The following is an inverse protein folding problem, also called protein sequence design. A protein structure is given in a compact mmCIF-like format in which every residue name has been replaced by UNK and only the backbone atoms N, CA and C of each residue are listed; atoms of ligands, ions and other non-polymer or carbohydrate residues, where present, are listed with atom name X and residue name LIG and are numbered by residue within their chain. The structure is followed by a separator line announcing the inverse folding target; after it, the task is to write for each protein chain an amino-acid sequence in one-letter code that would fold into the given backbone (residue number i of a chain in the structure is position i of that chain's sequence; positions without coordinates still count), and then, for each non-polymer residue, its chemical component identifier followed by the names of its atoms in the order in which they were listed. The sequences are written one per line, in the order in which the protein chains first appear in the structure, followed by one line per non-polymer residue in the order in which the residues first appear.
data_IF_937103100589
#
_entry.id   IF_937103100589
#
_cell.length_a   1.000
_cell.length_b   1.000
_cell.length_c   1.000
_cell.angle_alpha   90.00
_cell.angle_beta   90.00
_cell.angle_gamma   90.00
#
_symmetry.space_group_name_H-M   'P 1'
#
loop_
_entity.id
_entity.type
_entity.pdbx_description
1 polymer ?
#
# COMPACT_ATOMS: atom_id res chain seq x y z
N UNK A 1 15.30 5.98 2.19
CA UNK A 1 14.83 5.28 0.93
C UNK A 1 15.48 4.98 -0.02
N UNK A 2 16.85 5.79 -0.49
CA UNK A 2 17.36 5.13 -1.54
C UNK A 2 18.09 3.86 -1.54
N UNK A 3 18.71 3.41 -0.38
CA UNK A 3 19.85 3.12 -0.25
C UNK A 3 18.85 1.85 0.04
N UNK A 4 17.20 1.43 0.30
CA UNK A 4 17.15 0.72 0.41
C UNK A 4 16.24 -0.02 -0.67
N UNK A 5 16.14 0.55 -2.16
CA UNK A 5 15.84 0.44 -3.47
C UNK A 5 16.43 -0.45 -3.99
N UNK A 6 18.21 -0.04 -3.97
CA UNK A 6 19.27 -0.81 -4.24
C UNK A 6 19.36 -1.55 -3.45
N UNK A 7 19.40 -1.75 -2.21
CA UNK A 7 19.48 -3.26 -1.77
C UNK A 7 18.37 -4.38 -2.60
N UNK A 8 17.27 -3.87 -2.53
CA UNK A 8 16.40 -4.46 -3.32
C UNK A 8 16.20 -4.86 -4.22
N UNK A 9 16.40 -4.06 -5.16
CA UNK A 9 17.41 -4.05 -6.93
C UNK A 9 18.04 -5.63 -6.85
N UNK A 10 18.83 -5.11 -6.02
CA UNK A 10 20.53 -6.32 -5.67
C UNK A 10 20.15 -7.63 -5.32
N UNK A 11 18.86 -7.51 -5.07
CA UNK A 11 17.84 -9.33 -4.74
C UNK A 11 17.28 -9.63 -6.25
N UNK A 12 17.28 -9.04 -7.19
CA UNK A 12 16.49 -9.20 -8.03
C UNK A 12 14.48 -8.78 -7.97
N UNK A 13 14.19 -8.59 -6.96
CA UNK A 13 12.79 -8.32 -6.66
C UNK A 13 12.25 -7.32 -8.04
N UNK A 14 11.57 -7.24 -8.75
CA UNK A 14 11.33 -6.62 -9.91
C UNK A 14 10.37 -4.72 -9.56
N UNK A 15 9.88 -5.25 -8.49
CA UNK A 15 8.93 -3.95 -8.09
C UNK A 15 8.54 -4.13 -6.29
N UNK A 16 7.99 -3.13 -5.54
CA UNK A 16 7.59 -3.18 -4.17
C UNK A 16 6.05 -2.41 -4.23
N UNK A 17 5.24 -3.37 -4.03
CA UNK A 17 3.71 -2.78 -3.64
C UNK A 17 3.64 -2.73 -2.15
N UNK A 18 2.74 -1.89 -2.25
CA UNK A 18 2.34 -1.25 -0.94
C UNK A 18 0.89 -0.67 -0.67
N UNK A 19 0.60 -0.84 0.26
CA UNK A 19 -0.80 -0.13 1.13
C UNK A 19 -0.35 1.18 2.21
N UNK A 20 -0.68 2.57 1.16
CA UNK A 20 -0.13 3.61 2.23
C UNK A 20 -0.86 4.94 1.50
N UNK A 21 -0.71 6.04 1.92
CA UNK A 21 -1.46 7.26 1.37
C UNK A 21 -0.11 7.87 0.52
N UNK A 22 -0.99 8.23 -0.86
CA UNK A 22 -0.11 8.65 -1.94
C UNK A 22 1.33 10.00 -1.69
N UNK A 23 0.67 10.72 -0.76
CA UNK A 23 1.25 12.08 -0.23
C UNK A 23 2.47 11.39 -0.06
N UNK A 24 2.79 10.57 0.57
CA UNK A 24 4.00 10.25 1.97
C UNK A 24 5.04 9.42 0.49
N UNK A 25 4.58 8.74 -0.52
CA UNK A 25 5.72 8.07 -1.32
C UNK A 25 5.49 8.37 -2.85
N UNK A 26 4.91 9.08 -3.01
CA UNK A 26 4.69 9.61 -4.95
C UNK A 26 6.11 10.66 -4.76
N UNK A 27 6.58 11.05 -3.92
CA UNK A 27 8.33 12.00 -4.20
C UNK A 27 9.10 10.88 -4.01
N UNK A 28 8.91 9.65 -3.65
CA UNK A 28 9.62 8.58 -3.99
C UNK A 28 9.58 7.47 -5.15
N UNK A 29 8.78 8.07 -6.42
CA UNK A 29 8.52 7.59 -7.76
C UNK A 29 7.24 6.42 -7.57
N UNK A 30 6.69 6.35 -6.06
CA UNK A 30 5.76 5.36 -6.47
C UNK A 30 4.34 5.85 -7.21
N UNK A 31 3.31 4.87 -8.06
CA UNK A 31 2.66 5.36 -8.81
C UNK A 31 1.52 3.86 -8.20
N UNK A 32 -0.02 4.79 -8.44
CA UNK A 32 -0.77 4.00 -8.21
C UNK A 32 -1.01 2.89 -8.87
N UNK A 33 -1.31 1.04 -8.33
CA UNK A 33 -1.64 0.01 -9.23
C UNK A 33 -2.27 -0.01 -10.49
N UNK A 34 -2.84 0.97 -10.92
CA UNK A 34 -3.83 1.27 -11.75
C UNK A 34 -2.97 1.42 -13.23
N UNK A 35 -1.80 2.50 -12.93
CA UNK A 35 -0.58 2.31 -13.95
C UNK A 35 0.15 1.53 -14.40
N UNK A 36 0.10 0.43 -13.75
CA UNK A 36 0.56 -0.45 -14.19
C UNK A 36 -0.24 -2.14 -14.05
N UNK A 37 -1.64 -2.08 -13.70
CA UNK A 37 -2.52 -3.07 -14.39
C UNK A 37 -2.47 -3.88 -13.08
N UNK A 38 -2.17 -3.33 -11.70
CA UNK A 38 -1.64 -4.41 -10.48
C UNK A 38 -3.04 -3.68 -9.56
N UNK A 39 -4.08 -4.31 -9.55
CA UNK A 39 -4.91 -4.47 -8.80
C UNK A 39 -5.12 -5.29 -7.68
N UNK A 40 -6.65 -5.50 -6.83
CA UNK A 40 -6.28 -6.06 -5.66
C UNK A 40 -7.14 -6.97 -6.04
N UNK A 41 -7.23 -8.09 -5.30
CA UNK A 41 -7.65 -9.80 -5.50
C UNK A 41 -8.93 -9.28 -6.00
N UNK A 42 -9.56 -8.49 -5.80
CA UNK A 42 -11.12 -8.36 -6.13
C UNK A 42 -11.08 -7.57 -8.23
N UNK A 43 -9.76 -7.23 -8.21
CA UNK A 43 -9.54 -6.68 -9.35
C UNK A 43 -9.75 -5.38 -9.67
N UNK A 44 -10.03 -4.14 -8.54
CA UNK A 44 -10.01 -3.19 -8.09
C UNK A 44 -8.69 -2.49 -7.91
N UNK A 45 -8.83 -1.16 -8.17
CA UNK A 45 -7.70 -0.64 -8.03
C UNK A 45 -7.90 0.69 -6.43
N UNK A 46 -8.07 0.14 -5.31
CA UNK A 46 -7.48 1.05 -4.51
C UNK A 46 -6.73 2.36 -4.29
N UNK A 47 -7.04 3.33 -3.95
CA UNK A 47 -6.06 4.55 -4.17
C UNK A 47 -4.69 4.93 -3.48
N UNK A 48 -5.04 4.06 -2.26
CA UNK A 48 -3.85 3.49 -1.65
C UNK A 48 -3.13 2.29 -1.85
N UNK A 49 -2.97 1.85 -3.19
CA UNK A 49 -2.34 0.61 -3.37
C UNK A 49 -1.28 1.21 -4.48
N UNK A 50 -0.01 1.26 -4.12
CA UNK A 50 0.88 2.14 -4.37
C UNK A 50 1.90 0.73 -5.15
N UNK A 51 2.76 1.32 -6.50
CA UNK A 51 3.86 0.50 -7.12
C UNK A 51 4.99 1.27 -7.80
N UNK A 52 5.91 0.75 -6.94
CA UNK A 52 7.12 0.77 -7.24
C UNK A 52 7.69 0.06 -7.84
N UNK A 53 8.23 0.79 -9.45
CA UNK A 53 8.79 -0.47 -10.34
C UNK A 53 10.37 -0.25 -10.55
N UNK A 54 11.25 -1.27 -10.17
CA UNK A 54 12.47 -1.27 -10.06
C UNK A 54 13.60 -2.02 -11.01
N UNK A 55 12.63 -2.84 -11.58
CA UNK A 55 12.96 -3.27 -13.08
C UNK A 55 12.33 -2.75 -14.47
N UNK A 56 12.30 -1.43 -14.96
CA UNK A 56 11.53 -1.32 -16.34
C UNK A 56 10.95 -2.28 -16.68
N UNK A 57 9.37 -2.06 -16.89
CA UNK A 57 8.82 -3.08 -18.29
C UNK A 57 8.43 -4.73 -17.35
N UNK A 58 8.67 -4.82 -16.35
CA UNK A 58 8.37 -5.87 -15.43
C UNK A 58 6.71 -6.26 -15.47
N UNK A 59 5.99 -5.51 -15.33
CA UNK A 59 4.33 -5.94 -15.39
C UNK A 59 4.21 -5.74 -16.83
N UNK A 60 4.63 -5.30 -17.96
CA UNK A 60 4.03 -5.27 -19.08
C UNK A 60 2.78 -4.81 -19.59
N UNK A 61 2.06 -5.76 -20.54
CA UNK A 61 0.83 -5.49 -20.32
C UNK A 61 -0.21 -6.36 -20.00
N UNK A 62 0.49 -7.36 -19.09
CA UNK A 62 -0.66 -7.85 -18.37
C UNK A 62 -1.09 -7.67 -16.93
N UNK A 63 -2.41 -8.02 -16.95
CA UNK A 63 -2.97 -7.89 -15.51
C UNK A 63 -2.60 -8.62 -14.23
N UNK A 64 -2.33 -7.77 -12.98
CA UNK A 64 -1.99 -8.19 -11.76
C UNK A 64 -2.71 -8.41 -10.83
N UNK A 65 -2.60 -9.02 -10.06
CA UNK A 65 -3.91 -9.18 -8.70
C UNK A 65 -2.29 -9.32 -7.54
N UNK A 66 -2.68 -8.20 -6.42
CA UNK A 66 -1.45 -8.42 -4.99
C UNK A 66 -2.31 -9.35 -4.59
N UNK A 67 -2.06 -9.97 -3.86
CA UNK A 67 -1.92 -11.76 -3.01
C UNK A 67 -1.39 -10.92 -1.80
N UNK A 68 -2.23 -10.24 -0.91
CA UNK A 68 -1.75 -9.96 0.44
C UNK A 68 -1.57 -11.02 1.28
N UNK A 69 -0.28 -11.31 2.11
CA UNK A 69 0.01 -12.10 3.42
C UNK A 69 -1.15 -12.67 4.23
N UNK A 70 -0.85 -14.25 4.93
CA UNK A 70 -1.66 -14.21 5.62
C UNK A 70 -1.57 -13.27 6.65
N UNK A 71 -0.20 -12.68 7.20
CA UNK A 71 0.55 -11.87 8.53
C UNK A 71 -0.75 -10.94 8.11
N UNK A 72 -1.48 -9.80 7.39
CA UNK A 72 -2.24 -9.14 7.42
C UNK A 72 -3.98 -9.35 7.85
N UNK A 73 -4.11 -10.93 8.41
CA UNK A 73 -5.44 -10.92 8.70
C UNK A 73 -4.85 -10.92 10.79
N UNK A 74 -5.09 -9.71 11.01
CA UNK A 74 -5.06 -9.52 12.57
C UNK A 74 -6.31 -10.24 13.41
N UNK A 75 -5.76 -10.43 14.48
CA UNK A 75 -6.79 -10.84 15.46
C UNK A 75 -7.08 -9.70 16.38
N UNK A 76 -8.66 -8.95 16.21
CA UNK A 76 -8.46 -8.09 16.82
C UNK A 76 -8.50 -7.53 18.60
N UNK A 77 -8.93 -9.23 18.73
CA UNK A 77 -8.60 -9.29 20.44
C UNK A 77 -7.24 -9.61 20.56
N UNK A 78 -6.84 -9.95 20.19
CA UNK A 78 -4.96 -10.30 20.44
C UNK A 78 -4.46 -9.05 20.30
N UNK A 79 -4.57 -8.03 19.54
CA UNK A 79 -3.87 -6.80 19.34
C UNK A 79 -4.51 -5.93 20.42
N UNK A 80 -6.00 -6.02 20.63
CA UNK A 80 -6.48 -5.05 22.08
C UNK A 80 -5.55 -5.54 23.16
N UNK A 81 -5.43 -6.44 23.37
CA UNK A 81 -4.40 -7.37 24.82
C UNK A 81 -3.21 -6.80 24.46
N UNK A 82 -2.57 -6.64 22.94
CA UNK A 82 -1.58 -6.16 23.54
C UNK A 82 -1.31 -4.80 23.69
N UNK A 83 -2.16 -3.92 23.17
CA UNK A 83 -2.18 -2.72 23.15
C UNK A 83 -2.27 -2.17 24.93
N UNK A 84 -3.27 -2.72 25.75
CA UNK A 84 -3.54 -2.82 27.10
C UNK A 84 -1.82 -3.24 28.02
N UNK A 85 -0.76 -3.54 27.57
CA UNK A 85 0.42 -3.55 28.09
C UNK A 85 0.76 -2.52 28.00
N UNK A 86 0.94 -1.18 27.22
CA UNK A 86 1.39 -0.03 27.24
C UNK A 86 0.81 1.31 27.89
N UNK A 87 1.46 2.50 28.27
CA UNK A 87 0.81 3.26 29.35
C UNK A 87 -0.38 3.76 28.42
N UNK A 88 -1.80 4.12 28.82
CA UNK A 88 -3.20 4.50 28.10
C UNK A 88 -2.94 5.76 27.75
N UNK A 89 -2.83 6.33 26.10
CA UNK A 89 -3.02 7.65 25.64
C UNK A 89 -4.79 7.78 25.87
N UNK A 90 -5.29 8.80 26.43
CA UNK A 90 -6.12 9.50 25.67
C UNK A 90 -5.98 9.66 23.84
N UNK A 91 -7.42 9.37 23.47
CA UNK A 91 -8.08 9.14 21.90
C UNK A 91 -8.05 10.65 21.65
N UNK A 92 -7.26 10.93 20.58
CA UNK A 92 -7.84 12.35 20.12
C UNK A 92 -8.34 12.61 18.72
N UNK A 93 -9.35 13.42 18.41
CA UNK A 93 -9.76 13.43 16.89
C UNK A 93 -8.38 14.72 15.89
N UNK A 94 -8.26 14.27 15.08
CA UNK A 94 -7.52 15.39 13.78
C UNK A 94 -8.63 15.38 12.85
N UNK A 95 -8.51 16.02 11.77
CA UNK A 95 -8.92 16.14 10.46
C UNK A 95 -8.38 15.17 9.31
N UNK A 96 -6.74 14.97 9.66
CA UNK A 96 -6.16 13.67 9.26
C UNK A 96 -7.00 12.26 9.11
N UNK A 97 -7.12 12.00 9.83
CA UNK A 97 -8.42 10.62 10.43
C UNK A 97 -9.73 10.74 9.24
N UNK A 98 -9.98 11.51 9.49
CA UNK A 98 -10.89 11.54 8.13
C UNK A 98 -10.33 11.63 6.58
N UNK A 99 -10.04 12.36 6.47
CA UNK A 99 -8.92 12.16 5.18
C UNK A 99 -8.22 10.88 4.62
N UNK A 100 -7.76 10.25 6.23
CA UNK A 100 -7.40 8.79 6.01
C UNK A 100 -8.56 7.88 5.48
N UNK A 101 -9.65 8.05 5.98
CA UNK A 101 -11.24 7.22 5.91
C UNK A 101 -11.41 7.32 4.56
N UNK A 102 -11.42 8.75 3.93
CA UNK A 102 -11.86 9.13 3.22
C UNK A 102 -10.68 7.58 1.67
N UNK A 103 -9.41 8.16 2.01
CA UNK A 103 -8.32 8.06 1.12
C UNK A 103 -8.28 6.15 0.85
N UNK A 104 -8.76 5.42 2.33
CA UNK A 104 -8.61 3.41 2.34
C UNK A 104 -9.99 3.14 1.52
N UNK A 105 -10.89 4.57 1.27
CA UNK A 105 -12.25 3.54 0.68
C UNK A 105 -12.52 4.23 -0.93
N UNK A 106 -11.35 4.78 -1.14
CA UNK A 106 -11.34 5.27 -2.49
C UNK A 106 -10.85 4.68 -3.16
N UNK A 107 -11.47 4.14 -4.56
CA UNK A 107 -10.77 3.31 -5.93
C UNK A 107 -10.48 4.14 -6.94
N UNK A 108 -9.96 4.15 -7.97
CA UNK A 108 -9.32 4.82 -8.86
C UNK A 108 -10.36 3.61 -10.31
N UNK A 109 -10.82 4.40 -11.31
CA UNK A 109 -10.70 3.69 -12.33
C UNK A 109 -10.11 4.22 -13.53
N UNK A 110 -10.22 3.12 -14.46
CA UNK A 110 -9.95 3.73 -15.69
C UNK A 110 -10.50 4.46 -16.23
N UNK A 111 -10.19 5.24 -17.22
CA UNK A 111 -11.48 5.91 -18.29
C UNK A 111 -11.45 5.18 -19.18
N UNK A 112 -13.01 4.96 -19.46
CA UNK A 112 -13.55 4.12 -20.45
C UNK A 112 -13.79 5.33 -21.67
#
# INVERSE_FOLDING_TARGET
MNAYKSLVANMGVPAIIIYGDPHNYCKHGFKNGIDYQVSNMDGEYPFGLLVLELQPGFFGNKKWKIKQSDAFNLDQDEANKFDKKFQKKEKKYQYSQELFKMTIRAYLKNNS
#
